data_IF_313620210683
#
_entry.id   IF_313620210683
#
_cell.length_a   1.000
_cell.length_b   1.000
_cell.length_c   1.000
_cell.angle_alpha   90.00
_cell.angle_beta   90.00
_cell.angle_gamma   90.00
#
_symmetry.space_group_name_H-M   'P 1'
#
loop_
_entity.id
_entity.type
_entity.pdbx_description
1 polymer ?
#
# COMPACT_ATOMS: atom_id res chain seq x y z
N UNK A 1 -6.19 0.16 -2.63
CA UNK A 1 -6.16 1.30 -3.30
C UNK A 1 -6.20 0.77 -4.88
N UNK A 2 -6.45 -0.75 -5.37
CA UNK A 2 -6.37 -1.41 -6.57
C UNK A 2 -8.14 -1.16 -6.69
N UNK A 3 -9.49 -1.24 -5.54
CA UNK A 3 -10.70 -0.84 -6.30
C UNK A 3 -10.27 0.73 -7.02
N UNK A 4 -9.74 1.46 -7.04
CA UNK A 4 -9.68 3.28 -7.26
C UNK A 4 -9.19 2.86 -8.53
N UNK A 5 -8.24 2.17 -8.98
CA UNK A 5 -7.87 1.92 -10.04
C UNK A 5 -8.48 0.97 -11.34
N UNK A 6 -8.85 1.62 -12.35
CA UNK A 6 -9.21 0.55 -13.39
C UNK A 6 -8.39 0.68 -14.23
N UNK A 7 -9.03 0.09 -15.64
CA UNK A 7 -7.79 0.28 -16.71
C UNK A 7 -8.36 1.37 -17.87
N UNK A 8 -8.95 2.55 -17.04
CA UNK A 8 -9.25 3.24 -18.15
C UNK A 8 -8.77 4.40 -17.30
N UNK A 9 -7.54 5.99 -18.28
CA UNK A 9 -8.25 7.15 -17.57
C UNK A 9 -8.90 7.95 -18.44
N UNK A 10 -9.48 8.87 -17.30
CA UNK A 10 -10.47 9.78 -17.90
C UNK A 10 -10.01 11.58 -17.50
N UNK A 11 -9.71 11.84 -19.01
CA UNK A 11 -8.65 13.28 -18.67
C UNK A 11 -10.19 14.34 -18.39
N UNK A 12 -9.78 15.43 -17.96
CA UNK A 12 -10.25 16.62 -17.97
C UNK A 12 -11.43 16.99 -18.38
N UNK A 13 -11.35 16.58 -19.78
CA UNK A 13 -12.22 17.30 -20.74
C UNK A 13 -13.32 16.16 -21.05
N UNK A 14 -12.94 15.11 -20.30
CA UNK A 14 -13.80 13.87 -20.33
C UNK A 14 -13.35 12.99 -21.45
N UNK A 15 -12.88 13.01 -21.90
CA UNK A 15 -12.33 11.62 -23.16
C UNK A 15 -11.89 10.57 -22.08
N UNK A 16 -11.30 9.62 -22.59
CA UNK A 16 -11.19 8.24 -22.01
C UNK A 16 -10.36 7.70 -22.96
N UNK A 17 -9.36 7.06 -22.29
CA UNK A 17 -8.82 6.21 -22.89
C UNK A 17 -8.31 4.80 -22.21
N UNK A 18 -8.07 3.18 -22.57
CA UNK A 18 -7.67 2.37 -22.43
C UNK A 18 -6.24 2.78 -21.71
N UNK A 19 -6.04 2.31 -20.75
CA UNK A 19 -4.70 2.53 -19.79
C UNK A 19 -3.86 0.83 -18.97
N UNK A 20 -3.21 0.39 -19.46
CA UNK A 20 -2.35 -0.82 -19.22
C UNK A 20 -1.56 -0.35 -17.89
N UNK A 21 -2.44 -1.34 -16.66
CA UNK A 21 -1.82 -1.02 -14.90
C UNK A 21 -1.39 -2.13 -15.17
N UNK A 22 0.03 -1.97 -14.11
CA UNK A 22 0.97 -3.04 -13.92
C UNK A 22 0.92 -3.03 -12.32
N UNK A 23 1.20 -4.23 -11.70
CA UNK A 23 0.85 -3.95 -9.61
C UNK A 23 2.57 -4.90 -9.97
N UNK A 24 3.58 -4.04 -9.06
CA UNK A 24 4.73 -4.09 -8.98
C UNK A 24 4.72 -4.18 -7.45
N UNK A 25 6.23 -5.32 -6.84
CA UNK A 25 6.69 -4.98 -5.25
C UNK A 25 7.25 -4.07 -5.07
N UNK A 26 7.40 -3.38 -3.90
CA UNK A 26 7.70 -2.49 -3.17
C UNK A 26 9.43 -2.17 -3.89
N UNK A 27 9.48 -1.18 -4.45
CA UNK A 27 11.17 -0.96 -5.60
C UNK A 27 12.31 -0.99 -4.02
N UNK A 28 13.20 -1.87 -4.42
CA UNK A 28 14.66 -1.50 -3.24
C UNK A 28 15.51 -1.05 -3.76
N UNK A 29 16.79 -0.52 -3.21
CA UNK A 29 17.89 -0.15 -3.94
C UNK A 29 18.69 -1.28 -4.12
N UNK A 30 19.40 -1.33 -5.39
CA UNK A 30 20.04 -2.55 -5.61
C UNK A 30 21.53 -3.04 -4.30
N UNK A 31 21.24 -4.27 -3.75
CA UNK A 31 21.80 -4.41 -2.22
C UNK A 31 21.03 -3.84 -1.12
N UNK A 32 20.39 -3.21 -1.47
CA UNK A 32 19.29 -2.79 0.03
C UNK A 32 18.77 -3.93 0.91
N UNK A 33 18.38 -4.35 1.82
CA UNK A 33 17.08 -4.89 2.62
C UNK A 33 15.71 -4.22 1.71
N UNK A 34 15.54 -5.96 1.22
CA UNK A 34 13.93 -5.71 1.35
C UNK A 34 12.70 -5.40 2.11
N UNK A 35 12.50 -3.94 2.27
CA UNK A 35 11.79 -3.63 3.47
C UNK A 35 10.19 -3.28 2.97
N UNK A 36 9.28 -3.42 3.32
CA UNK A 36 8.30 -3.14 3.31
C UNK A 36 7.47 -2.34 4.61
N UNK A 37 6.70 -1.34 4.54
CA UNK A 37 5.35 -0.88 5.54
C UNK A 37 4.49 -1.52 5.38
N UNK A 38 3.95 -2.20 6.51
CA UNK A 38 2.12 -2.89 6.57
C UNK A 38 1.43 -2.30 7.44
N UNK A 39 0.65 -1.66 6.98
CA UNK A 39 -0.36 -1.00 7.63
C UNK A 39 -2.17 -1.73 7.04
N UNK A 40 -2.89 -1.54 8.36
CA UNK A 40 -3.96 -2.33 7.87
C UNK A 40 -5.02 -1.63 8.81
N UNK A 41 -6.10 -1.98 8.67
CA UNK A 41 -7.12 -1.74 9.44
C UNK A 41 -7.26 -3.60 10.81
N UNK A 42 -7.67 -2.92 11.76
CA UNK A 42 -7.68 -3.92 13.01
C UNK A 42 -9.12 -3.89 13.37
N UNK A 43 -9.32 -5.60 13.64
CA UNK A 43 -11.05 -5.29 14.61
C UNK A 43 -10.54 -5.24 16.07
N UNK A 44 -11.34 -4.58 16.74
CA UNK A 44 -11.40 -4.73 18.23
C UNK A 44 -12.67 -4.90 18.83
N UNK A 45 -12.19 -5.61 19.96
CA UNK A 45 -13.57 -5.71 20.50
C UNK A 45 -14.09 -5.09 21.89
N UNK A 46 -14.98 -4.25 21.95
CA UNK A 46 -15.06 -3.79 23.31
C UNK A 46 -15.43 -5.05 24.49
N UNK A 47 -14.92 -5.55 25.58
CA UNK A 47 -15.76 -6.19 26.45
C UNK A 47 -16.40 -5.26 27.09
N UNK A 48 -17.46 -5.96 27.26
CA UNK A 48 -19.00 -5.63 27.82
C UNK A 48 -19.19 -7.01 29.41
N UNK A 49 -19.67 -8.15 28.39
CA UNK A 49 -19.80 -9.03 29.04
C UNK A 49 -19.01 -10.91 28.05
N UNK A 50 -19.45 -11.82 29.23
CA UNK A 50 -18.38 -12.84 28.51
C UNK A 50 -19.31 -13.44 27.33
N UNK A 51 -20.81 -13.09 27.51
CA UNK A 51 -21.17 -13.62 26.53
C UNK A 51 -20.87 -12.80 24.65
N UNK A 52 -20.96 -11.30 25.00
CA UNK A 52 -20.51 -10.96 23.95
C UNK A 52 -19.34 -11.03 23.63
N UNK A 53 -18.16 -11.03 24.32
CA UNK A 53 -16.25 -11.74 23.91
C UNK A 53 -16.50 -12.88 23.56
N UNK A 54 -17.37 -13.92 23.62
CA UNK A 54 -17.31 -15.17 23.42
C UNK A 54 -17.84 -14.99 21.61
N UNK A 55 -19.17 -14.06 21.49
CA UNK A 55 -19.69 -13.97 19.92
C UNK A 55 -18.99 -13.10 18.99
N UNK A 56 -18.10 -12.09 20.21
CA UNK A 56 -17.20 -11.08 19.19
C UNK A 56 -16.08 -12.55 18.82
N UNK A 57 -15.12 -12.91 19.38
CA UNK A 57 -14.38 -14.53 19.22
C UNK A 57 -14.80 -15.21 17.75
N UNK A 58 -15.64 -15.30 18.17
CA UNK A 58 -16.23 -16.79 17.00
C UNK A 58 -16.86 -15.61 15.96
N UNK A 59 -17.36 -14.41 15.65
CA UNK A 59 -16.92 -13.44 14.49
C UNK A 59 -15.97 -13.52 13.83
N UNK A 60 -15.10 -13.11 14.57
CA UNK A 60 -13.54 -13.24 14.45
C UNK A 60 -13.25 -14.35 13.59
N UNK A 61 -13.29 -15.88 14.33
CA UNK A 61 -12.82 -16.79 13.77
C UNK A 61 -13.51 -16.90 11.94
N UNK A 62 -14.66 -16.90 12.68
CA UNK A 62 -15.35 -17.26 11.44
C UNK A 62 -15.14 -16.29 10.07
N UNK A 63 -15.23 -14.93 10.28
CA UNK A 63 -14.72 -14.26 9.22
C UNK A 63 -13.03 -14.38 8.40
N UNK A 64 -12.30 -14.47 9.47
CA UNK A 64 -11.14 -14.76 9.27
C UNK A 64 -11.02 -16.86 8.59
N UNK A 65 -11.80 -17.29 8.32
CA UNK A 65 -12.02 -18.59 7.95
C UNK A 65 -11.30 -18.34 6.29
N UNK A 66 -10.59 -18.84 5.36
CA UNK A 66 -9.81 -18.70 4.38
C UNK A 66 -11.02 -18.55 3.52
N UNK A 67 -11.80 -19.20 3.40
CA UNK A 67 -12.69 -18.76 2.47
C UNK A 67 -13.29 -17.62 2.37
N UNK A 68 -13.98 -17.28 3.56
CA UNK A 68 -14.36 -15.95 3.98
C UNK A 68 -13.36 -14.94 3.79
N UNK A 69 -12.42 -15.24 4.30
CA UNK A 69 -11.55 -14.08 3.93
C UNK A 69 -10.68 -13.77 2.75
N UNK A 70 -10.80 -14.64 1.79
CA UNK A 70 -10.91 -14.70 0.10
C UNK A 70 -11.67 -13.76 -0.36
N UNK A 71 -12.96 -14.16 0.05
CA UNK A 71 -13.84 -13.38 -0.25
C UNK A 71 -14.22 -11.88 0.20
N UNK A 72 -13.65 -11.57 1.19
CA UNK A 72 -13.24 -10.61 2.00
C UNK A 72 -12.34 -9.55 1.05
N UNK A 73 -11.22 -10.24 0.94
CA UNK A 73 -10.23 -9.48 0.68
C UNK A 73 -10.00 -8.95 -0.91
N UNK A 74 -11.05 -9.61 -1.48
CA UNK A 74 -10.85 -9.82 -3.12
C UNK A 74 -11.88 -8.68 -3.48
N UNK A 75 -12.75 -8.29 -2.84
CA UNK A 75 -13.77 -7.26 -2.68
C UNK A 75 -13.26 -5.90 -2.08
N UNK A 76 -12.17 -6.31 -1.41
CA UNK A 76 -11.46 -4.45 -0.65
C UNK A 76 -10.28 -4.45 -1.07
N UNK A 77 -9.75 -5.46 -1.89
CA UNK A 77 -7.95 -5.07 -2.05
C UNK A 77 -6.93 -5.30 -1.03
N UNK A 78 -7.68 -5.87 0.32
CA UNK A 78 -6.66 -6.59 1.34
C UNK A 78 -6.08 -7.17 1.58
N UNK A 79 -5.02 -7.76 1.88
CA UNK A 79 -4.61 -8.64 2.41
C UNK A 79 -4.91 -9.78 2.74
N UNK A 80 -5.39 -11.00 2.62
CA UNK A 80 -5.17 -11.93 3.63
C UNK A 80 -4.87 -11.92 5.05
N UNK A 81 -5.21 -12.83 5.74
CA UNK A 81 -4.49 -12.55 7.07
C UNK A 81 -4.24 -13.99 7.94
N UNK A 82 -4.40 -15.23 6.90
CA UNK A 82 -4.28 -16.20 6.87
C UNK A 82 -3.11 -16.96 5.78
N UNK A 83 -2.04 -18.03 6.23
CA UNK A 83 -1.54 -18.34 5.14
C UNK A 83 -2.11 -19.18 3.77
N UNK A 84 -3.00 -20.06 4.37
CA UNK A 84 -3.98 -20.79 4.03
C UNK A 84 -5.14 -19.99 2.99
N UNK A 85 -5.11 -18.61 3.03
CA UNK A 85 -6.00 -17.80 2.38
C UNK A 85 -5.20 -17.56 1.16
N UNK A 86 -3.56 -16.98 1.42
CA UNK A 86 -3.18 -16.56 0.44
C UNK A 86 -2.35 -17.66 -0.56
N UNK A 87 -2.43 -19.12 -0.15
CA UNK A 87 -2.29 -20.19 -1.17
C UNK A 87 -2.97 -20.37 -1.85
N UNK A 88 -4.20 -20.09 -1.06
CA UNK A 88 -5.64 -20.15 -2.28
C UNK A 88 -6.29 -19.32 -3.17
N UNK A 89 -5.17 -17.76 -3.31
CA UNK A 89 -5.45 -16.77 -3.91
C UNK A 89 -5.43 -16.91 -5.16
N UNK A 90 -4.15 -17.86 -5.63
CA UNK A 90 -3.76 -17.91 -6.93
C UNK A 90 -4.82 -18.65 -7.91
N UNK A 91 -5.79 -19.49 -7.40
CA UNK A 91 -7.05 -20.18 -7.72
C UNK A 91 -8.34 -19.51 -7.16
N UNK A 92 -8.15 -18.31 -6.99
CA UNK A 92 -9.51 -17.85 -6.68
C UNK A 92 -10.25 -16.83 -8.14
N UNK A 93 -11.32 -17.41 -8.17
CA UNK A 93 -12.10 -17.07 -9.68
C UNK A 93 -13.17 -15.79 -9.53
N UNK A 94 -12.76 -15.29 -7.94
CA UNK A 94 -14.70 -14.11 -7.74
C UNK A 94 -14.05 -13.15 -7.25
N UNK A 95 -12.84 -12.66 -8.17
CA UNK A 95 -12.18 -11.74 -8.50
C UNK A 95 -12.56 -10.39 -9.23
N UNK A 96 -13.16 -9.61 -8.80
CA UNK A 96 -14.13 -8.28 -9.47
C UNK A 96 -12.89 -7.65 -10.57
N UNK A 97 -13.92 -7.12 -11.54
CA UNK A 97 -13.21 -6.86 -12.62
C UNK A 97 -12.85 -5.48 -12.31
N UNK A 98 -11.41 -4.95 -13.16
CA UNK A 98 -10.47 -6.27 -13.97
C UNK A 98 -9.74 -6.72 -12.65
N UNK A 99 -10.36 -8.25 -13.14
CA UNK A 99 -9.52 -9.49 -12.92
C UNK A 99 -8.20 -9.90 -12.82
N UNK A 100 -7.16 -9.16 -13.72
CA UNK A 100 -5.93 -8.97 -14.13
C UNK A 100 -5.01 -7.76 -12.75
N UNK A 101 -5.75 -6.91 -12.73
CA UNK A 101 -5.20 -6.25 -11.83
C UNK A 101 -5.14 -7.08 -10.45
N UNK A 102 -6.03 -7.69 -9.96
CA UNK A 102 -6.21 -8.33 -8.63
C UNK A 102 -5.02 -9.17 -8.79
N UNK A 103 -4.80 -9.95 -10.18
CA UNK A 103 -3.77 -11.29 -9.83
C UNK A 103 -2.29 -10.56 -9.74
N UNK A 104 -2.68 -9.50 -10.30
CA UNK A 104 -1.08 -9.07 -10.18
C UNK A 104 -0.80 -8.35 -9.16
N UNK A 105 -1.63 -7.52 -8.21
CA UNK A 105 -1.67 -7.20 -6.82
C UNK A 105 -1.27 -8.48 -5.97
N UNK A 106 -1.88 -9.36 -5.62
CA UNK A 106 -1.40 -10.57 -4.76
C UNK A 106 -0.59 -11.66 -5.38
N UNK A 107 0.21 -11.47 -6.87
CA UNK A 107 1.43 -12.09 -7.31
C UNK A 107 2.64 -11.14 -6.49
N UNK A 108 2.43 -10.31 -6.73
CA UNK A 108 3.33 -9.18 -6.39
C UNK A 108 3.48 -8.74 -4.53
N UNK A 109 2.18 -9.01 -3.86
CA UNK A 109 2.08 -9.31 -2.22
C UNK A 109 2.65 -10.87 -1.95
N UNK A 110 2.90 -11.47 -2.95
CA UNK A 110 3.29 -12.58 -2.97
C UNK A 110 4.74 -12.83 -2.27
N UNK A 111 4.95 -12.02 -3.67
CA UNK A 111 6.82 -12.11 -3.57
C UNK A 111 7.34 -11.33 -2.26
N UNK A 112 6.46 -9.97 -2.25
CA UNK A 112 6.51 -9.17 -1.21
C UNK A 112 6.54 -10.03 0.15
N UNK A 113 5.75 -10.92 0.54
CA UNK A 113 5.47 -11.82 2.46
C UNK A 113 6.77 -12.83 1.86
N UNK A 114 7.21 -13.23 1.09
CA UNK A 114 8.00 -13.95 0.89
C UNK A 114 9.47 -13.83 1.07
N UNK A 115 9.91 -12.28 0.40
CA UNK A 115 11.08 -11.72 0.41
C UNK A 115 10.98 -10.47 0.61
N UNK A 116 10.35 -9.56 1.79
CA UNK A 116 10.37 -8.56 2.07
C UNK A 116 10.21 -8.45 3.64
N UNK A 117 11.17 -7.81 4.04
CA UNK A 117 10.51 -7.41 5.92
C UNK A 117 9.80 -6.64 6.11
N UNK A 118 8.55 -7.10 7.02
CA UNK A 118 7.90 -6.20 7.56
C UNK A 118 8.45 -4.97 8.26
N UNK A 119 7.72 -3.70 8.45
CA UNK A 119 8.07 -2.99 9.07
C UNK A 119 7.29 -2.23 9.63
N UNK A 120 6.86 -1.77 10.88
CA UNK A 120 5.80 -1.13 11.64
C UNK A 120 6.53 0.24 11.52
N UNK A 121 5.68 1.47 11.62
CA UNK A 121 5.81 2.51 11.72
C UNK A 121 6.39 2.76 13.14
N UNK A 122 7.32 3.60 13.20
CA UNK A 122 7.96 3.85 14.43
C UNK A 122 6.59 4.69 15.51
N UNK A 123 7.06 4.31 16.78
CA UNK A 123 6.11 4.83 17.58
C UNK A 123 6.47 5.74 18.86
N UNK A 124 6.75 6.89 18.67
CA UNK A 124 6.82 8.13 19.42
C UNK A 124 6.55 9.01 19.01
N UNK A 125 6.36 10.20 20.57
CA UNK A 125 5.77 11.82 20.13
C UNK A 125 6.54 12.47 18.80
N UNK A 126 5.38 12.89 18.55
CA UNK A 126 5.62 13.67 17.48
C UNK A 126 6.05 13.20 16.07
N UNK A 127 6.09 11.88 15.98
CA UNK A 127 6.18 11.08 14.68
C UNK A 127 5.78 11.54 13.39
N UNK A 128 3.99 11.74 13.19
CA UNK A 128 3.46 12.12 12.72
C UNK A 128 3.42 13.52 12.18
N UNK A 129 4.17 14.22 12.96
CA UNK A 129 4.71 16.01 12.34
C UNK A 129 5.70 15.64 11.84
N UNK A 130 6.84 14.97 11.91
CA UNK A 130 8.41 14.57 11.19
C UNK A 130 7.68 14.11 9.93
N UNK A 131 6.71 13.10 10.02
CA UNK A 131 6.54 12.58 8.60
C UNK A 131 5.74 14.04 7.75
N UNK A 132 4.51 14.08 8.56
CA UNK A 132 3.73 15.31 7.47
C UNK A 132 4.94 16.88 7.11
N UNK A 133 6.29 16.84 7.88
CA UNK A 133 7.05 17.93 7.54
C UNK A 133 7.67 17.35 6.33
N UNK A 134 8.06 15.78 6.14
CA UNK A 134 8.96 15.19 5.30
C UNK A 134 8.03 15.68 4.07
N UNK A 135 6.73 14.86 4.26
CA UNK A 135 5.93 15.08 3.10
C UNK A 135 5.70 16.45 2.41
N UNK A 136 5.35 17.18 3.08
CA UNK A 136 5.16 18.97 2.95
C UNK A 136 6.79 19.27 1.91
N UNK A 137 7.63 18.78 2.56
CA UNK A 137 9.34 19.53 1.78
C UNK A 137 9.12 18.64 0.76
N UNK A 138 8.92 17.22 0.29
CA UNK A 138 8.79 16.65 -0.78
C UNK A 138 8.01 17.19 -1.98
N UNK A 139 7.06 17.55 -1.30
CA UNK A 139 5.47 18.34 -2.29
C UNK A 139 6.40 19.57 -2.92
N UNK A 140 6.69 20.29 -1.75
CA UNK A 140 7.41 21.78 -2.63
C UNK A 140 8.40 21.56 -3.23
N UNK A 141 9.06 20.75 -2.86
CA UNK A 141 10.68 20.44 -3.85
C UNK A 141 9.46 19.95 -5.18
N UNK A 142 9.10 19.06 -5.50
CA UNK A 142 7.82 18.07 -6.80
C UNK A 142 7.14 19.61 -7.43
N UNK A 143 6.99 20.60 -6.97
CA UNK A 143 6.40 21.60 -7.95
C UNK A 143 7.33 22.82 -8.26
N UNK A 144 8.81 23.09 -7.57
CA UNK A 144 9.58 23.46 -7.90
C UNK A 144 10.80 23.35 -8.87
N UNK A 145 10.98 21.78 -8.64
CA UNK A 145 12.35 21.17 -9.73
C UNK A 145 12.02 21.41 -11.29
N UNK A 146 10.78 20.76 -11.64
CA UNK A 146 10.48 20.82 -13.42
C UNK A 146 11.35 22.29 -13.93
N UNK A 147 10.58 23.19 -12.96
CA UNK A 147 10.77 24.61 -13.59
C UNK A 147 12.61 24.84 -13.59
N UNK A 148 13.19 24.61 -12.65
CA UNK A 148 14.59 24.62 -12.07
C UNK A 148 15.74 23.88 -13.24
N UNK A 149 15.06 22.13 -13.26
CA UNK A 149 15.50 21.47 -14.18
C UNK A 149 15.08 22.13 -16.23
N UNK A 150 14.03 22.49 -16.33
CA UNK A 150 13.71 23.47 -17.56
C UNK A 150 14.70 24.83 -17.82
N UNK A 151 15.01 25.04 -16.28
CA UNK A 151 16.48 26.34 -16.67
C UNK A 151 17.53 26.22 -16.76
N UNK A 152 17.88 24.69 -16.72
CA UNK A 152 19.41 24.30 -17.39
C UNK A 152 19.92 24.21 -15.99
N UNK A 153 19.62 23.86 -15.14
CA UNK A 153 20.00 23.55 -13.63
C UNK A 153 20.07 21.93 -13.60
N UNK A 154 21.77 21.56 -13.11
CA UNK A 154 22.15 20.08 -12.77
C UNK A 154 21.11 19.27 -11.99
N UNK A 155 20.61 18.28 -12.67
CA UNK A 155 20.22 17.09 -12.08
C UNK A 155 20.86 17.05 -10.46
N UNK A 156 22.19 16.71 -10.61
CA UNK A 156 22.70 16.28 -9.53
C UNK A 156 22.37 17.52 -8.39
N UNK A 157 23.03 18.66 -8.74
CA UNK A 157 22.60 19.56 -7.57
C UNK A 157 21.54 19.65 -7.13
N UNK A 158 19.82 19.56 -8.17
CA UNK A 158 19.12 19.26 -7.41
C UNK A 158 18.26 18.08 -6.55
N UNK A 159 19.02 16.82 -7.03
CA UNK A 159 19.20 15.95 -5.88
C UNK A 159 19.69 16.38 -4.56
N UNK A 160 21.34 16.67 -4.80
CA UNK A 160 21.96 17.14 -3.03
C UNK A 160 21.32 18.12 -2.31
N UNK A 161 20.95 19.15 -3.02
CA UNK A 161 19.69 20.02 -2.24
C UNK A 161 18.24 19.35 -1.46
N UNK A 162 17.85 18.85 -2.55
CA UNK A 162 16.48 17.66 -1.74
C UNK A 162 17.04 17.00 -0.95
N UNK A 163 18.45 16.35 -1.08
CA UNK A 163 18.64 15.61 0.28
C UNK A 163 18.70 15.95 1.61
N UNK A 164 19.58 17.67 1.03
CA UNK A 164 20.13 18.00 2.18
C UNK A 164 18.68 18.34 3.31
N UNK A 165 17.41 18.97 2.21
CA UNK A 165 15.88 19.09 3.07
C UNK A 165 15.73 18.31 3.72
N UNK A 166 15.44 16.81 3.14
CA UNK A 166 15.54 16.23 4.10
C UNK A 166 16.06 15.59 5.00
N UNK A 167 17.29 15.40 5.02
CA UNK A 167 18.07 15.16 5.93
C UNK A 167 18.03 16.25 7.81
N UNK A 168 17.54 17.75 6.64
CA UNK A 168 17.15 18.75 7.72
C UNK A 168 15.85 18.12 8.97
N UNK A 169 14.93 17.41 8.45
CA UNK A 169 14.12 17.00 9.26
C UNK A 169 14.37 16.36 10.35
N UNK A 170 14.46 17.07 11.66
CA UNK A 170 14.75 16.00 12.74
C UNK A 170 13.54 15.88 13.48
#
# INVERSE_FOLDING_TARGET
>A
AILYYNDTVTYRDGTQEPMDLHVLPMPKTAGADALMTQAGVGLCAYKTTDQKAEAAALFVRWLTESERNLDFVAQTGYMPVRNGAFDAIENYDKFPEPTESYRQLYAALKIMQESYTPLSEPRFEGYYGKVSQLYDGLRQMQQKLPARAAAGESIDTLAEETWALLCAIH
#
